data_IF_968511406221
#
_entry.id   IF_968511406221
#
_cell.length_a   1.000
_cell.length_b   1.000
_cell.length_c   1.000
_cell.angle_alpha   90.00
_cell.angle_beta   90.00
_cell.angle_gamma   90.00
#
_symmetry.space_group_name_H-M   'P 1'
#
loop_
_entity.id
_entity.type
_entity.pdbx_description
1 polymer ?
#
# COMPACT_ATOMS: atom_id res chain seq x y z
N UNK A 1 -5.39 -9.40 2.22
CA UNK A 1 -3.68 -9.66 1.95
C UNK A 1 -3.78 -7.83 1.88
N UNK A 2 -2.61 -7.19 2.33
CA UNK A 2 -3.06 -5.64 2.72
C UNK A 2 -1.40 -5.26 2.19
N UNK A 3 -1.41 -4.49 0.64
CA UNK A 3 0.01 -3.81 0.99
C UNK A 3 0.27 -2.79 1.69
N UNK A 4 -0.54 -1.65 2.40
CA UNK A 4 -0.38 -0.23 2.70
C UNK A 4 0.31 -0.68 4.44
N UNK A 5 -0.74 -2.02 4.78
CA UNK A 5 -0.34 -2.69 6.41
C UNK A 5 1.06 -2.89 6.00
N UNK A 6 1.69 -4.12 5.32
CA UNK A 6 3.29 -4.61 4.98
C UNK A 6 3.84 -3.06 4.92
N UNK A 7 3.48 -2.32 4.27
CA UNK A 7 4.57 -1.27 4.37
C UNK A 7 4.85 -0.49 5.27
N UNK A 8 3.64 -0.36 6.59
CA UNK A 8 3.93 0.29 7.61
C UNK A 8 4.37 -0.06 8.62
N UNK A 9 4.30 -1.42 8.65
CA UNK A 9 5.15 -2.25 9.77
C UNK A 9 6.56 -2.41 9.31
N UNK A 10 7.36 -2.12 7.70
CA UNK A 10 8.02 -2.45 7.00
C UNK A 10 8.94 -1.26 7.43
N UNK A 11 7.95 0.25 7.06
CA UNK A 11 9.04 1.25 8.03
C UNK A 11 9.00 1.48 9.21
N UNK A 12 8.19 0.80 9.78
CA UNK A 12 8.40 0.60 11.44
C UNK A 12 9.16 0.60 12.00
N UNK A 13 9.76 -1.17 11.99
CA UNK A 13 11.31 -1.64 11.73
C UNK A 13 12.25 -1.09 11.12
N UNK A 14 12.33 -0.60 9.80
CA UNK A 14 13.62 0.45 9.28
C UNK A 14 13.78 1.64 10.20
N UNK A 15 12.37 1.99 10.90
CA UNK A 15 12.99 3.23 11.83
C UNK A 15 13.31 2.63 12.79
N UNK A 16 12.58 1.94 13.54
CA UNK A 16 13.25 1.30 14.96
C UNK A 16 14.63 0.83 14.82
N UNK A 17 15.44 0.17 13.77
CA UNK A 17 16.14 -0.59 13.73
C UNK A 17 17.17 0.42 13.12
N UNK A 18 17.04 1.15 12.30
CA UNK A 18 17.75 2.33 11.43
C UNK A 18 18.43 1.29 10.25
N UNK A 19 17.97 0.64 9.96
CA UNK A 19 18.24 -0.23 8.71
C UNK A 19 17.65 0.62 7.67
N UNK A 20 18.19 0.57 6.56
CA UNK A 20 17.66 1.36 5.10
C UNK A 20 16.32 0.71 4.84
N UNK A 21 15.61 2.14 4.46
CA UNK A 21 13.82 1.78 3.63
C UNK A 21 14.22 1.92 2.40
N UNK A 22 14.66 0.51 1.80
CA UNK A 22 15.13 0.04 0.45
C UNK A 22 13.29 -0.46 -0.31
N UNK A 23 12.89 0.16 -1.05
CA UNK A 23 12.28 0.06 -1.91
C UNK A 23 12.52 -1.95 -2.81
N UNK A 24 11.35 -2.71 -2.33
CA UNK A 24 11.72 -4.03 -2.78
C UNK A 24 10.50 -4.29 -4.54
N UNK A 25 10.58 -3.47 -5.34
CA UNK A 25 9.69 -3.82 -6.62
C UNK A 25 10.59 -4.00 -7.41
N UNK A 26 10.32 -3.97 -8.62
CA UNK A 26 11.28 -3.68 -9.65
C UNK A 26 11.14 -2.17 -10.07
N UNK A 27 12.21 -2.48 -10.99
CA UNK A 27 12.81 -1.17 -11.98
C UNK A 27 11.70 -0.67 -12.48
N UNK A 28 11.00 -1.59 -13.16
CA UNK A 28 9.40 -1.06 -14.06
C UNK A 28 8.99 -0.69 -13.19
N UNK A 29 8.32 -1.07 -12.15
CA UNK A 29 7.14 -0.26 -11.58
C UNK A 29 7.67 1.04 -10.66
N UNK A 30 9.44 0.95 -10.46
CA UNK A 30 9.70 2.15 -9.56
C UNK A 30 9.56 3.60 -10.39
N UNK A 31 9.64 3.07 -12.19
CA UNK A 31 9.67 4.02 -12.75
C UNK A 31 8.41 4.34 -13.81
N UNK A 32 7.44 3.42 -13.94
CA UNK A 32 6.29 3.27 -14.56
C UNK A 32 5.05 4.09 -13.66
N UNK A 33 4.01 4.74 -14.21
CA UNK A 33 2.91 4.66 -13.79
C UNK A 33 1.95 3.46 -13.39
N UNK A 34 1.30 4.01 -12.63
CA UNK A 34 1.01 2.95 -11.69
C UNK A 34 -1.02 3.74 -10.89
N UNK A 35 -2.09 2.71 -11.21
CA UNK A 35 -2.98 3.09 -9.84
C UNK A 35 -3.59 2.18 -8.97
N UNK A 36 -4.22 2.71 -8.01
CA UNK A 36 -4.32 2.06 -6.35
C UNK A 36 -6.16 1.92 -6.81
N UNK A 37 -6.33 0.78 -5.58
CA UNK A 37 -7.86 0.72 -5.08
C UNK A 37 -7.73 1.01 -3.53
N UNK A 38 -8.43 1.74 -2.93
CA UNK A 38 -8.70 2.04 -1.46
C UNK A 38 -9.91 1.25 -1.33
N UNK A 39 -10.03 0.21 -0.41
CA UNK A 39 -11.28 -0.58 -0.13
C UNK A 39 -12.43 0.78 -0.06
N UNK A 40 -12.27 1.38 0.49
CA UNK A 40 -13.64 2.84 0.51
C UNK A 40 -14.20 3.18 -0.79
N UNK A 41 -13.22 2.82 -1.67
CA UNK A 41 -13.26 3.54 -2.87
C UNK A 41 -13.89 2.28 -3.40
N UNK A 42 -13.46 1.17 -3.68
CA UNK A 42 -14.28 -0.19 -3.99
C UNK A 42 -15.78 -0.04 -3.34
N UNK A 43 -16.03 -0.29 -2.18
CA UNK A 43 -17.07 -0.20 -1.47
C UNK A 43 -18.02 1.14 -1.99
N UNK A 44 -17.49 2.27 -2.25
CA UNK A 44 -18.72 3.31 -2.94
C UNK A 44 -19.04 2.88 -4.00
N UNK A 45 -18.06 2.19 -5.28
CA UNK A 45 -18.11 1.45 -6.11
C UNK A 45 -19.58 0.87 -6.53
N UNK A 46 -19.19 -0.83 -5.47
CA UNK A 46 -20.27 -1.50 -4.94
C UNK A 46 -21.80 -0.93 -4.93
N UNK A 47 -21.49 0.27 -3.59
CA UNK A 47 -22.99 0.51 -3.42
C UNK A 47 -23.55 1.62 -4.70
N UNK A 48 -23.19 1.90 -4.88
CA UNK A 48 -23.43 3.06 -6.86
C UNK A 48 -23.68 1.91 -7.42
N UNK A 49 -22.88 1.06 -8.11
CA UNK A 49 -23.57 -0.16 -8.76
C UNK A 49 -24.79 -0.61 -8.66
N UNK A 50 -25.24 -1.49 -6.96
CA UNK A 50 -26.26 -2.06 -6.61
C UNK A 50 -27.31 -0.80 -6.59
N UNK A 51 -27.10 0.83 -6.31
CA UNK A 51 -28.34 1.53 -6.22
C UNK A 51 -28.52 2.37 -7.32
N UNK A 52 -27.82 1.62 -8.66
CA UNK A 52 -27.94 2.82 -9.87
C UNK A 52 -28.54 1.53 -11.32
N UNK A 53 -29.89 1.92 -11.64
CA UNK A 53 -30.17 0.72 -12.55
C UNK A 53 -29.15 0.90 -14.04
N UNK A 54 -28.89 1.75 -14.40
CA UNK A 54 -28.40 1.62 -15.64
C UNK A 54 -26.47 0.93 -15.66
N UNK A 55 -26.25 0.63 -13.90
CA UNK A 55 -25.33 0.07 -13.99
C UNK A 55 -25.53 -1.89 -13.53
N UNK A 56 -27.19 -2.59 -13.70
CA UNK A 56 -27.46 -3.65 -14.10
C UNK A 56 -26.76 -4.51 -14.93
N UNK A 57 -26.12 -5.53 -14.13
CA UNK A 57 -25.53 -6.41 -14.94
C UNK A 57 -24.00 -6.10 -15.60
N UNK A 58 -23.45 -5.12 -15.20
CA UNK A 58 -22.12 -4.68 -16.01
C UNK A 58 -20.78 -5.02 -15.14
N UNK A 59 -19.98 -5.10 -16.00
CA UNK A 59 -18.63 -4.87 -15.21
C UNK A 59 -18.08 -3.82 -15.32
N UNK A 60 -17.45 -3.43 -14.00
CA UNK A 60 -17.30 -2.10 -13.96
C UNK A 60 -15.97 -2.16 -13.46
N UNK A 61 -14.47 -1.80 -14.39
CA UNK A 61 -12.70 -1.50 -13.50
C UNK A 61 -13.43 -0.64 -12.26
N UNK A 62 -12.25 -0.36 -11.25
CA UNK A 62 -12.33 0.05 -10.12
C UNK A 62 -10.75 0.71 -9.86
N UNK A 63 -10.68 1.76 -9.51
CA UNK A 63 -9.37 2.75 -9.33
C UNK A 63 -9.96 3.89 -8.12
N UNK A 64 -9.10 4.74 -7.45
CA UNK A 64 -8.69 6.02 -7.08
C UNK A 64 -9.06 6.98 -7.79
N UNK A 65 -8.91 6.67 -9.21
CA UNK A 65 -8.98 7.59 -9.81
C UNK A 65 -7.80 8.83 -10.41
N UNK A 66 -6.63 8.34 -9.83
CA UNK A 66 -5.37 9.32 -10.09
C UNK A 66 -4.46 8.27 -10.65
N UNK A 67 -3.31 8.60 -10.66
CA UNK A 67 -2.10 7.80 -10.89
C UNK A 67 -0.63 8.45 -10.74
N UNK A 68 0.19 7.68 -10.18
CA UNK A 68 1.29 7.65 -9.74
C UNK A 68 2.56 6.72 -9.74
N UNK A 69 3.79 7.18 -9.37
CA UNK A 69 4.86 6.57 -9.51
C UNK A 69 5.52 6.15 -8.31
N UNK A 70 6.23 4.98 -8.35
CA UNK A 70 6.40 4.24 -6.95
C UNK A 70 7.34 4.70 -6.48
N UNK A 71 8.83 5.36 -7.41
CA UNK A 71 9.75 6.53 -7.10
C UNK A 71 9.12 7.78 -6.51
N UNK A 72 8.10 7.83 -6.35
CA UNK A 72 7.47 9.44 -5.71
C UNK A 72 6.72 8.93 -4.54
N UNK A 73 5.80 8.23 -4.88
CA UNK A 73 5.21 7.62 -3.34
C UNK A 73 5.91 6.92 -2.22
N UNK A 74 7.15 6.39 -2.74
CA UNK A 74 8.17 5.66 -2.04
C UNK A 74 8.71 7.01 -1.21
N UNK A 75 8.96 7.95 -1.49
CA UNK A 75 9.50 9.54 -0.99
C UNK A 75 7.72 9.92 -0.30
N UNK A 76 6.60 10.22 -0.45
CA UNK A 76 5.82 9.89 0.74
C UNK A 76 5.89 9.40 1.52
N UNK A 77 6.11 7.93 1.52
CA UNK A 77 5.98 6.68 2.55
C UNK A 77 6.96 6.77 3.80
N UNK A 78 8.39 7.33 2.74
CA UNK A 78 8.99 7.84 3.78
C UNK A 78 9.16 8.82 4.86
N UNK A 79 8.87 9.88 3.83
CA UNK A 79 8.50 11.12 4.85
C UNK A 79 7.62 10.90 5.76
N UNK A 80 5.86 10.72 5.82
CA UNK A 80 5.21 10.43 6.90
C UNK A 80 6.00 9.31 8.01
N UNK A 81 6.54 8.32 7.54
CA UNK A 81 7.25 7.60 8.66
C UNK A 81 8.71 8.72 9.13
N UNK A 82 8.51 9.46 8.82
CA UNK A 82 10.27 10.48 9.45
C UNK A 82 11.53 8.95 9.03
N UNK A 83 11.36 9.00 7.67
CA UNK A 83 12.99 8.02 7.00
C UNK A 83 13.23 8.82 5.74
N UNK A 84 14.49 8.41 5.43
CA UNK A 84 15.32 8.61 4.37
C UNK A 84 14.82 7.57 3.70
N UNK A 85 13.88 7.38 2.12
CA UNK A 85 13.95 6.31 1.86
C UNK A 85 15.63 6.41 0.85
N UNK A 86 16.03 4.93 1.02
CA UNK A 86 17.56 4.30 0.68
C UNK A 86 17.46 4.75 -1.21
N UNK A 87 18.10 4.79 -1.71
CA UNK A 87 18.54 4.30 -3.50
C UNK A 87 17.49 3.31 -4.18
N UNK A 88 17.39 3.37 -4.93
CA UNK A 88 16.91 2.25 -5.40
C UNK A 88 18.02 0.93 -5.11
N UNK A 89 17.33 -0.14 -5.25
CA UNK A 89 18.49 -1.25 -5.11
C UNK A 89 19.12 -1.80 -6.36
N UNK A 90 20.54 -1.86 -6.26
CA UNK A 90 21.01 -2.84 -7.55
C UNK A 90 21.12 -4.30 -7.85
N UNK A 91 19.87 -4.61 -7.06
CA UNK A 91 19.29 -5.96 -7.37
C UNK A 91 17.78 -6.15 -6.53
N UNK A 92 17.36 -6.87 -7.22
CA UNK A 92 16.18 -7.55 -6.23
C UNK A 92 15.97 -7.12 -5.10
N UNK A 93 15.38 -6.66 -4.25
CA UNK A 93 15.16 -6.76 -2.94
C UNK A 93 13.59 -6.90 -2.22
N UNK A 94 13.07 -8.18 -2.23
CA UNK A 94 11.69 -8.67 -1.88
C UNK A 94 11.14 -8.22 -0.36
N UNK A 95 10.44 -7.77 -0.07
CA UNK A 95 9.59 -7.96 1.37
C UNK A 95 10.30 -9.09 1.67
N UNK A 96 9.93 -10.33 1.36
CA UNK A 96 9.94 -12.01 1.59
C UNK A 96 11.13 -11.86 2.20
N UNK A 97 12.13 -11.46 1.96
CA UNK A 97 13.75 -11.66 2.17
C UNK A 97 13.85 -10.66 3.21
N UNK A 98 13.92 -9.54 2.79
CA UNK A 98 14.35 -8.50 3.49
C UNK A 98 13.23 -8.36 5.15
N UNK A 99 12.09 -8.78 5.43
CA UNK A 99 11.48 -9.18 6.54
C UNK A 99 11.64 -10.70 7.11
N UNK A 100 11.88 -11.39 6.36
CA UNK A 100 11.56 -13.29 7.05
C UNK A 100 12.34 -12.98 8.30
N UNK A 101 13.62 -12.55 9.10
CA UNK A 101 13.52 -12.55 10.83
C UNK A 101 13.32 -11.23 11.35
N UNK A 102 12.18 -10.40 10.99
CA UNK A 102 11.82 -9.28 11.29
C UNK A 102 11.32 -9.59 12.95
N UNK A 103 10.58 -11.13 13.49
CA UNK A 103 9.68 -10.96 14.46
C UNK A 103 10.34 -10.52 15.97
N UNK A 104 12.27 -10.97 15.51
CA UNK A 104 12.83 -10.07 16.87
C UNK A 104 12.61 -8.96 17.03
N UNK A 105 12.50 -7.91 16.08
CA UNK A 105 12.55 -6.33 16.09
C UNK A 105 11.42 -5.61 16.24
N UNK A 106 10.26 -6.77 15.70
CA UNK A 106 8.82 -6.57 15.79
C UNK A 106 8.15 -6.05 17.40
N UNK A 107 9.20 -7.49 17.95
CA UNK A 107 8.34 -7.76 19.38
C UNK A 107 8.96 -6.43 20.46
N UNK A 108 10.07 -6.10 20.25
CA UNK A 108 10.84 -5.17 20.89
C UNK A 108 10.15 -3.28 20.71
N UNK A 109 9.23 -3.40 19.35
CA UNK A 109 8.84 -1.86 19.01
C UNK A 109 7.27 -2.75 19.90
N UNK A 110 6.29 -3.60 19.56
CA UNK A 110 5.04 -3.83 20.04
C UNK A 110 5.21 -3.50 21.63
N UNK A 111 6.62 -4.25 22.36
CA UNK A 111 6.43 -3.83 23.73
C UNK A 111 6.97 -2.42 24.43
N UNK A 112 8.09 -1.79 23.22
CA UNK A 112 8.11 -0.23 23.95
C UNK A 112 6.81 0.78 23.24
N UNK A 113 6.04 0.70 22.38
CA UNK A 113 4.80 1.03 22.09
C UNK A 113 3.26 0.43 22.81
N UNK A 114 3.19 -0.50 23.34
CA UNK A 114 2.22 -1.23 23.60
C UNK A 114 0.67 -1.46 23.08
N UNK A 115 1.84 -1.50 21.62
CA UNK A 115 1.02 -2.55 20.03
C UNK A 115 0.47 -3.55 20.83
N UNK A 116 -1.32 -4.02 20.27
CA UNK A 116 -1.89 -4.82 20.62
C UNK A 116 -1.69 -6.22 19.50
N UNK A 117 -0.79 -6.15 18.76
CA UNK A 117 -0.21 -7.41 17.65
C UNK A 117 0.93 -7.84 17.78
N UNK A 118 1.36 -8.77 18.48
CA UNK A 118 2.87 -9.48 18.90
C UNK A 118 3.20 -10.37 17.50
N UNK A 119 2.52 -10.71 17.22
CA UNK A 119 2.94 -11.77 15.54
C UNK A 119 2.71 -11.06 14.17
N UNK A 120 3.83 -10.97 13.64
CA UNK A 120 4.36 -10.16 12.59
C UNK A 120 3.01 -10.46 11.22
N UNK A 121 3.15 -11.36 11.21
CA UNK A 121 2.56 -12.21 10.15
C UNK A 121 1.13 -12.38 10.35
N UNK A 122 0.32 -11.95 10.96
CA UNK A 122 -1.37 -11.34 11.45
C UNK A 122 -1.06 -9.98 10.80
N UNK A 123 -0.08 -9.19 10.63
CA UNK A 123 -0.06 -8.10 9.98
C UNK A 123 0.55 -7.50 8.58
N UNK A 124 1.45 -8.64 8.44
CA UNK A 124 1.88 -8.46 7.12
C UNK A 124 2.21 -9.50 5.70
N UNK A 125 1.90 -9.49 4.46
CA UNK A 125 1.67 -10.06 3.90
C UNK A 125 2.86 -9.85 2.44
N UNK A 126 4.17 -9.78 3.15
CA UNK A 126 5.05 -9.65 1.94
C UNK A 126 4.83 -9.76 0.36
N UNK A 127 4.68 -11.61 0.56
CA UNK A 127 4.72 -12.19 -1.26
C UNK A 127 3.64 -11.55 -1.83
N UNK A 128 2.86 -11.03 -1.41
CA UNK A 128 1.36 -10.15 -1.80
C UNK A 128 2.49 -8.34 -2.39
N UNK A 129 3.01 -8.15 -1.10
CA UNK A 129 3.41 -6.75 -1.70
C UNK A 129 4.53 -6.97 -2.88
N UNK A 130 5.25 -8.12 -2.88
CA UNK A 130 6.41 -8.04 -3.95
C UNK A 130 5.70 -8.89 -5.23
N UNK A 131 4.28 -9.51 -5.02
CA UNK A 131 3.92 -9.74 -6.16
C UNK A 131 3.32 -8.51 -6.98
N UNK A 132 3.04 -7.54 -6.53
CA UNK A 132 2.51 -6.18 -6.73
C UNK A 132 3.58 -5.40 -7.39
N UNK A 133 4.50 -4.81 -6.35
CA UNK A 133 5.28 -4.31 -6.57
C UNK A 133 6.42 -4.78 -7.51
N UNK A 134 6.94 -6.11 -8.01
CA UNK A 134 7.62 -7.03 -8.64
C UNK A 134 7.34 -6.74 -9.76
N UNK A 135 5.87 -6.43 -10.54
CA UNK A 135 5.39 -6.68 -12.10
C UNK A 135 6.65 -6.24 -13.27
N UNK A 136 6.60 -6.80 -14.19
CA UNK A 136 7.80 -6.01 -14.97
C UNK A 136 6.60 -5.66 -15.96
N UNK A 137 5.87 -5.10 -15.39
CA UNK A 137 4.98 -4.46 -16.61
C UNK A 137 4.35 -2.99 -15.76
N UNK A 138 3.75 -2.01 -16.58
CA UNK A 138 3.11 -1.02 -16.35
C UNK A 138 1.87 -1.39 -16.60
N UNK A 139 0.62 -0.70 -15.15
CA UNK A 139 -0.72 -1.29 -15.34
C UNK A 139 -1.40 -0.28 -14.74
N UNK A 140 -2.23 0.43 -15.70
CA UNK A 140 -3.40 1.71 -15.31
C UNK A 140 -4.47 0.75 -15.77
N UNK A 141 -5.56 1.39 -15.36
CA UNK A 141 -7.17 0.80 -15.66
C UNK A 141 -8.02 1.90 -15.63
N UNK A 142 -8.92 1.31 -17.28
CA UNK A 142 -9.72 2.28 -17.36
C UNK A 142 -11.19 2.24 -17.12
N UNK A 143 -11.30 3.72 -15.89
CA UNK A 143 -12.56 4.52 -15.47
C UNK A 143 -14.03 4.84 -16.48
N UNK A 144 -13.62 4.99 -17.38
CA UNK A 144 -14.84 5.84 -18.12
C UNK A 144 -16.16 4.86 -18.19
N UNK A 145 -15.99 3.72 -17.97
CA UNK A 145 -17.40 2.71 -18.20
C UNK A 145 -18.21 3.29 -16.94
N UNK A 146 -17.28 3.31 -15.68
CA UNK A 146 -18.36 3.91 -14.33
C UNK A 146 -18.85 5.24 -14.48
N UNK A 147 -17.96 6.24 -14.95
CA UNK A 147 -17.75 7.55 -15.17
C UNK A 147 -18.98 7.98 -16.05
N UNK A 148 -18.76 7.44 -17.17
CA UNK A 148 -19.73 7.93 -18.50
C UNK A 148 -21.35 7.36 -17.32
N UNK A 149 -21.61 6.71 -16.93
CA UNK A 149 -22.61 6.19 -16.09
C UNK A 149 -23.39 7.22 -14.75
N UNK A 150 -22.65 8.14 -14.22
CA UNK A 150 -22.43 9.12 -13.24
C UNK A 150 -21.26 8.42 -11.88
N UNK A 151 -20.73 7.51 -12.09
CA UNK A 151 -19.98 6.86 -10.65
C UNK A 151 -18.66 8.20 -10.74
N UNK A 152 -18.55 9.30 -9.88
CA UNK A 152 -17.40 10.51 -9.74
C UNK A 152 -16.63 10.22 -8.24
N UNK A 153 -17.08 9.38 -7.35
CA UNK A 153 -15.91 9.28 -5.85
C UNK A 153 -14.45 8.99 -6.80
N UNK A 154 -13.85 10.04 -5.63
CA UNK A 154 -12.54 9.66 -6.10
C UNK A 154 -11.94 10.08 -4.72
N UNK A 155 -10.77 8.98 -4.49
CA UNK A 155 -9.73 9.38 -3.93
C UNK A 155 -8.17 9.59 -4.03
N UNK A 156 -7.14 10.49 -3.59
CA UNK A 156 -6.32 10.79 -3.97
C UNK A 156 -5.56 9.19 -2.73
N UNK A 157 -4.66 8.46 -3.99
CA UNK A 157 -4.08 7.53 -3.96
C UNK A 157 -2.69 7.74 -2.25
N UNK A 158 -2.07 8.78 -2.23
CA UNK A 158 -1.00 8.90 -0.86
C UNK A 158 -1.98 9.30 0.26
N UNK A 159 -3.23 10.07 0.16
CA UNK A 159 -4.15 9.78 0.97
C UNK A 159 -4.62 8.28 1.78
N UNK A 160 -5.30 8.14 0.47
CA UNK A 160 -5.21 6.30 1.00
C UNK A 160 -4.48 5.62 2.07
N UNK A 161 -2.76 5.34 1.28
CA UNK A 161 -2.05 5.05 2.56
C UNK A 161 -1.44 5.85 3.66
N UNK A 162 -2.18 7.47 3.93
CA UNK A 162 -2.17 7.57 4.94
C UNK A 162 -3.01 7.34 5.70
N UNK A 163 -4.47 7.57 5.19
CA UNK A 163 -5.22 7.25 5.95
C UNK A 163 -5.58 5.68 6.57
N UNK A 164 -4.92 4.33 6.48
CA UNK A 164 -4.69 3.92 6.92
C UNK A 164 -3.82 3.63 7.29
N UNK A 165 -2.87 4.07 7.22
CA UNK A 165 -1.44 4.38 8.69
C UNK A 165 -2.03 5.11 10.15
N UNK A 166 -2.77 6.08 9.56
CA UNK A 166 -3.49 6.70 11.09
C UNK A 166 -4.41 5.88 11.67
N UNK A 167 -5.30 4.72 10.52
CA UNK A 167 -6.08 4.06 11.06
C UNK A 167 -5.07 2.70 11.80
N UNK A 168 -4.31 2.40 11.58
CA UNK A 168 -3.13 1.22 11.86
C UNK A 168 -2.30 1.70 13.28
N UNK A 169 -2.19 3.08 13.58
CA UNK A 169 -1.95 4.11 14.46
C UNK A 169 -2.94 4.04 15.75
N UNK A 170 -3.76 4.16 15.14
CA UNK A 170 -5.26 4.48 16.06
C UNK A 170 -5.63 3.36 17.21
N UNK A 171 -5.41 2.38 16.30
CA UNK A 171 -5.87 1.16 16.46
C UNK A 171 -4.61 0.05 17.31
N UNK A 172 -3.23 1.10 17.30
CA UNK A 172 -2.04 0.46 18.58
C UNK A 172 -1.82 -0.85 17.42
N UNK A 173 -1.87 -1.08 15.84
CA UNK A 173 -1.09 -2.12 15.18
C UNK A 173 0.17 -1.71 15.09
N UNK A 174 0.46 -0.50 14.65
CA UNK A 174 1.56 0.05 14.48
C UNK A 174 1.90 1.11 15.46
N UNK A 175 3.57 1.77 16.00
CA UNK A 175 3.25 3.15 16.59
C UNK A 175 3.27 4.34 15.95
#
# INVERSE_FOLDING_TARGET
MNMATTLAVYASICKATGRPFVFPGSRVQWDSLTDMTDARQLAHQQLWAATTPAAANQAFNITNGDVFRWSWMWGQIAEYFDLQPADFPSEPAPLETQMADDQAAWTDIVREHQLKEGDINRLISPWHTDADLGRPIEVVTDMSKSRKLGFTAFQASDDAFFEVFEKLRRDRLIP
#
